data_IF_030447219049
#
_entry.id   IF_030447219049
#
_cell.length_a   1.000
_cell.length_b   1.000
_cell.length_c   1.000
_cell.angle_alpha   90.00
_cell.angle_beta   90.00
_cell.angle_gamma   90.00
#
_symmetry.space_group_name_H-M   'P 1'
#
loop_
_entity.id
_entity.type
_entity.pdbx_description
1 polymer ?
#
# COMPACT_ATOMS: atom_id res chain seq x y z
N UNK A 1 -10.13 1.92 10.40
CA UNK A 1 -10.64 0.99 9.40
C UNK A 1 -10.12 0.54 8.05
N UNK A 2 -10.24 1.27 7.28
CA UNK A 2 -9.64 1.31 6.38
C UNK A 2 -7.76 1.30 6.26
N UNK A 3 -7.29 1.82 7.11
CA UNK A 3 -5.90 1.85 7.48
C UNK A 3 -5.59 0.42 8.20
N UNK A 4 -6.46 0.17 9.07
CA UNK A 4 -6.01 -0.56 9.97
C UNK A 4 -6.19 -2.40 9.08
N UNK A 5 -7.05 -2.34 8.28
CA UNK A 5 -7.30 -3.60 7.04
C UNK A 5 -5.93 -3.35 6.51
N UNK A 6 -5.37 -2.77 5.88
CA UNK A 6 -3.94 -2.45 5.06
C UNK A 6 -2.91 -2.92 5.97
N UNK A 7 -3.12 -2.47 7.49
CA UNK A 7 -1.72 -2.87 8.32
C UNK A 7 -1.57 -3.47 8.64
N UNK A 8 -2.78 -4.66 8.50
CA UNK A 8 -3.13 -6.17 8.68
C UNK A 8 -2.91 -6.95 7.39
N UNK A 9 -2.73 -6.72 6.50
CA UNK A 9 -2.58 -7.01 5.21
C UNK A 9 -1.22 -7.07 4.92
N UNK A 10 -0.69 -6.21 5.30
CA UNK A 10 0.85 -6.01 5.21
C UNK A 10 1.61 -7.19 6.43
N UNK A 11 0.76 -7.21 7.08
CA UNK A 11 1.87 -8.60 8.61
C UNK A 11 1.30 -9.56 8.21
N UNK A 12 0.07 -10.04 7.60
CA UNK A 12 -0.18 -11.44 6.74
C UNK A 12 0.70 -11.66 5.46
N UNK A 13 1.09 -10.66 5.13
CA UNK A 13 1.87 -10.77 3.87
C UNK A 13 3.52 -10.89 4.21
N UNK A 14 3.67 -11.15 5.48
CA UNK A 14 5.17 -11.15 6.18
C UNK A 14 5.93 -10.22 6.14
N UNK A 15 5.44 -9.25 6.22
CA UNK A 15 6.13 -8.13 6.41
C UNK A 15 5.82 -6.93 7.52
N UNK A 16 6.93 -6.16 7.91
CA UNK A 16 6.64 -4.97 9.20
C UNK A 16 5.65 -3.85 8.66
N UNK A 17 4.72 -3.74 8.51
CA UNK A 17 4.33 -2.28 8.26
C UNK A 17 4.88 -1.09 9.10
N UNK A 18 5.23 -0.03 7.64
CA UNK A 18 6.01 1.31 8.15
C UNK A 18 5.02 2.27 7.63
N UNK A 19 4.64 3.41 8.55
CA UNK A 19 3.99 4.36 8.43
C UNK A 19 4.92 5.36 8.13
N UNK A 20 4.16 6.43 7.69
CA UNK A 20 5.25 7.70 6.90
C UNK A 20 3.94 8.89 6.38
N UNK A 21 4.23 9.78 6.63
CA UNK A 21 3.63 11.01 6.28
C UNK A 21 3.86 11.49 5.14
N UNK A 22 2.91 11.76 4.02
CA UNK A 22 3.05 11.98 2.88
C UNK A 22 3.28 13.69 3.16
N UNK A 23 4.64 14.48 2.61
CA UNK A 23 4.49 15.88 2.65
C UNK A 23 4.43 16.77 1.42
N UNK A 24 2.77 16.72 1.15
CA UNK A 24 2.96 16.90 -0.58
C UNK A 24 1.46 16.35 -0.87
N UNK A 25 0.66 16.42 -2.11
CA UNK A 25 -0.10 16.21 -2.58
C UNK A 25 -0.33 14.75 -3.62
N UNK A 26 -0.88 13.70 -3.25
CA UNK A 26 -1.25 12.98 -4.25
C UNK A 26 -2.28 12.63 -4.79
N UNK A 27 -2.99 11.87 -5.79
CA UNK A 27 -4.37 11.40 -5.92
C UNK A 27 -5.19 10.53 -5.15
N UNK A 28 -4.55 10.18 -4.41
CA UNK A 28 -4.85 9.38 -2.84
C UNK A 28 -5.55 10.71 -2.20
N UNK A 29 -4.76 11.60 -2.08
CA UNK A 29 -5.16 12.73 -1.17
C UNK A 29 -5.98 13.42 -1.77
N UNK A 30 -6.45 13.25 -2.80
CA UNK A 30 -6.97 14.20 -3.69
C UNK A 30 -8.39 13.52 -3.67
N UNK A 31 -8.33 12.56 -4.00
CA UNK A 31 -10.21 11.28 -3.83
C UNK A 31 -10.74 11.29 -2.44
N UNK A 32 -9.77 10.60 -1.13
CA UNK A 32 -9.89 11.12 -0.04
C UNK A 32 -10.53 12.55 0.17
N UNK A 33 -10.13 13.60 -0.08
CA UNK A 33 -10.43 14.77 -0.06
C UNK A 33 -12.32 14.70 -0.54
N UNK A 34 -12.34 14.12 -2.44
CA UNK A 34 -13.61 14.16 -2.99
C UNK A 34 -14.54 13.19 -2.01
N UNK A 35 -14.19 12.53 -0.68
CA UNK A 35 -15.33 11.57 -0.18
C UNK A 35 -14.80 10.11 -0.72
N UNK A 36 -13.74 9.81 -1.16
CA UNK A 36 -13.36 8.29 -0.86
C UNK A 36 -11.80 8.10 -0.46
N UNK A 37 -11.92 7.97 0.69
CA UNK A 37 -10.65 7.59 1.36
C UNK A 37 -9.48 6.47 0.97
N UNK A 38 -8.57 7.39 0.49
CA UNK A 38 -7.63 6.12 -0.24
C UNK A 38 -6.40 6.23 0.18
N UNK A 39 -5.90 5.07 1.09
CA UNK A 39 -4.59 4.94 1.50
C UNK A 39 -3.63 4.37 0.41
N UNK A 40 -2.26 4.48 0.03
CA UNK A 40 -1.68 4.38 -0.34
C UNK A 40 -0.80 3.54 0.34
N UNK A 41 -0.50 2.30 -0.34
CA UNK A 41 0.68 0.89 0.05
C UNK A 41 1.57 1.04 -0.86
N UNK A 42 2.71 0.49 -0.77
CA UNK A 42 3.94 0.31 -1.12
C UNK A 42 3.70 -0.61 -2.60
N UNK A 43 4.61 -0.12 -3.79
CA UNK A 43 4.93 -0.99 -4.89
C UNK A 43 5.90 -1.82 -4.89
N UNK A 44 7.27 -1.95 -4.47
CA UNK A 44 8.19 -1.61 -4.00
C UNK A 44 9.50 -1.09 -5.08
N UNK A 45 8.68 -0.26 -5.91
CA UNK A 45 10.12 0.69 -6.64
C UNK A 45 10.87 1.23 -5.89
N UNK A 46 12.10 1.36 -6.62
CA UNK A 46 13.08 2.36 -5.89
C UNK A 46 13.73 3.35 -7.09
N UNK A 47 14.32 4.18 -6.59
CA UNK A 47 15.19 5.58 -7.33
C UNK A 47 13.91 6.02 -8.18
N UNK A 48 12.72 6.25 -7.92
CA UNK A 48 11.39 6.82 -8.85
C UNK A 48 12.12 8.10 -9.42
N UNK A 49 11.21 8.17 -10.87
CA UNK A 49 12.18 9.22 -11.92
C UNK A 49 13.61 9.39 -11.94
N UNK A 50 14.46 8.23 -11.75
CA UNK A 50 15.74 8.44 -12.20
C UNK A 50 16.06 7.24 -13.34
N UNK A 51 16.98 7.45 -14.22
CA UNK A 51 18.01 6.85 -14.92
C UNK A 51 17.81 5.37 -14.23
N UNK A 52 18.11 5.55 -12.92
CA UNK A 52 18.34 4.30 -12.27
C UNK A 52 17.46 3.55 -11.22
N UNK A 53 15.90 4.00 -12.04
CA UNK A 53 14.78 3.68 -11.23
C UNK A 53 14.58 1.91 -11.85
N UNK A 54 14.29 1.23 -10.37
CA UNK A 54 13.97 0.05 -10.99
C UNK A 54 13.30 -0.25 -9.18
N UNK A 55 13.25 -1.74 -9.51
CA UNK A 55 12.23 -2.95 -8.79
C UNK A 55 12.48 -3.91 -8.72
N UNK A 56 13.11 -5.25 -7.35
CA UNK A 56 12.64 -6.31 -7.55
C UNK A 56 11.30 -6.97 -8.08
N UNK A 57 11.87 -8.20 -8.18
CA UNK A 57 10.76 -9.45 -8.44
C UNK A 57 9.95 -9.98 -6.74
N UNK A 58 10.94 -10.02 -6.18
CA UNK A 58 10.52 -9.92 -4.75
C UNK A 58 9.47 -8.75 -4.28
N UNK A 59 9.72 -7.52 -3.74
CA UNK A 59 8.94 -6.10 -3.90
C UNK A 59 8.15 -6.22 -4.28
N UNK A 60 7.61 -6.99 -5.70
CA UNK A 60 6.81 -6.71 -6.14
C UNK A 60 5.53 -7.89 -5.92
N UNK A 61 6.46 -9.29 -5.86
CA UNK A 61 5.66 -10.54 -5.22
C UNK A 61 4.73 -9.68 -3.63
N UNK A 62 5.48 -9.34 -2.99
CA UNK A 62 4.82 -8.47 -1.60
C UNK A 62 3.80 -7.70 -1.46
N UNK A 63 3.88 -6.51 -2.84
CA UNK A 63 2.90 -5.79 -3.26
C UNK A 63 1.84 -7.09 -3.60
N UNK A 64 2.18 -8.07 -4.69
CA UNK A 64 0.54 -8.28 -4.65
C UNK A 64 -0.12 -9.21 -3.70
N UNK A 65 0.63 -10.07 -2.72
CA UNK A 65 0.54 -11.10 -1.42
C UNK A 65 -0.45 -10.05 -0.61
N UNK A 66 -0.14 -8.87 -0.57
CA UNK A 66 -0.49 -7.58 0.31
C UNK A 66 -2.13 -7.29 -0.19
N UNK A 67 -2.15 -7.21 -1.33
CA UNK A 67 -3.39 -7.19 -2.29
C UNK A 67 -4.21 -7.56 -1.94
N UNK A 68 -3.71 -8.94 -2.19
CA UNK A 68 -5.22 -10.71 -1.84
C UNK A 68 -5.23 -10.56 -0.31
N UNK A 69 -4.33 -10.30 0.46
CA UNK A 69 -4.63 -10.79 2.14
C UNK A 69 -5.33 -9.46 2.34
N UNK A 70 -5.29 -8.38 2.17
CA UNK A 70 -6.25 -7.07 2.01
C UNK A 70 -7.68 -7.43 1.15
N UNK A 71 -8.02 -7.79 0.75
CA UNK A 71 -9.48 -8.16 0.10
C UNK A 71 -9.39 -9.53 0.75
N UNK A 72 -9.24 -10.91 1.48
CA UNK A 72 -9.43 -11.61 2.57
C UNK A 72 -9.70 -10.99 3.92
N UNK A 73 -8.93 -9.89 4.19
CA UNK A 73 -9.17 -8.96 5.68
C UNK A 73 -10.57 -8.34 5.26
N UNK A 74 -10.86 -7.91 4.14
CA UNK A 74 -12.26 -7.12 4.12
C UNK A 74 -13.10 -8.43 4.32
N UNK A 75 -13.32 -9.77 3.71
CA UNK A 75 -14.20 -10.10 4.11
C UNK A 75 -14.69 -10.77 4.92
N UNK A 76 -13.30 -11.61 5.35
CA UNK A 76 -13.42 -11.67 7.15
C UNK A 76 -13.81 -10.79 8.09
N UNK A 77 -14.21 -9.25 7.45
CA UNK A 77 -14.66 -8.44 8.88
C UNK A 77 -16.03 -7.85 8.41
N UNK A 78 -16.57 -8.52 7.03
CA UNK A 78 -17.86 -7.68 6.68
C UNK A 78 -19.06 -8.68 7.03
#
# INVERSE_FOLDING_TARGET
EIVDNAIEAVRRAGMTPVRGSIRGGTDGSRLSFMGLPCPNIFAGGHAFHSPLEWVSRQDMEKAVQTIVELAKVWEERA
#
